data_IF_703728599359
#
_entry.id   IF_703728599359
#
_cell.length_a   1.000
_cell.length_b   1.000
_cell.length_c   1.000
_cell.angle_alpha   90.00
_cell.angle_beta   90.00
_cell.angle_gamma   90.00
#
_symmetry.space_group_name_H-M   'P 1'
#
loop_
_entity.id
_entity.type
_entity.pdbx_description
1 polymer ?
#
# COMPACT_ATOMS: atom_id res chain seq x y z
N UNK A 1 7.27 -2.80 -23.86
CA UNK A 1 7.17 -3.80 -23.01
C UNK A 1 5.93 -4.21 -22.28
N UNK A 2 5.98 -2.63 -21.21
CA UNK A 2 5.13 -3.35 -20.12
C UNK A 2 3.63 -3.21 -20.60
N UNK A 3 2.77 -2.82 -21.81
CA UNK A 3 1.49 -3.31 -22.05
C UNK A 3 1.57 -4.66 -22.48
N UNK A 4 2.58 -5.57 -22.52
CA UNK A 4 2.06 -7.03 -22.82
C UNK A 4 2.18 -7.52 -21.74
N UNK A 5 2.04 -6.96 -20.35
CA UNK A 5 1.81 -8.04 -19.02
C UNK A 5 -0.05 -6.80 -18.68
N UNK A 6 -0.65 -6.33 -19.81
CA UNK A 6 -1.62 -5.95 -18.90
C UNK A 6 -3.01 -6.33 -19.54
N UNK A 7 -4.26 -5.69 -18.91
CA UNK A 7 -4.90 -6.46 -19.76
C UNK A 7 -6.28 -5.24 -19.80
N UNK A 8 -7.33 -4.89 -20.17
CA UNK A 8 -8.17 -3.24 -20.53
C UNK A 8 -8.76 -3.96 -19.60
N UNK A 9 -9.29 -3.17 -18.62
CA UNK A 9 -10.14 -2.98 -17.45
C UNK A 9 -11.24 -2.28 -17.93
N UNK A 10 -12.62 -2.84 -18.06
CA UNK A 10 -14.15 -2.18 -18.26
C UNK A 10 -14.11 -1.20 -17.23
N UNK A 11 -13.14 0.33 -17.04
CA UNK A 11 -13.44 1.58 -16.63
C UNK A 11 -14.31 1.98 -17.35
N UNK A 12 -15.14 3.01 -16.55
CA UNK A 12 -16.18 4.09 -17.33
C UNK A 12 -15.20 5.24 -17.46
N UNK A 13 -15.42 6.43 -18.66
CA UNK A 13 -16.55 5.69 -19.65
C UNK A 13 -15.67 4.93 -20.67
N UNK A 14 -14.46 4.80 -20.29
CA UNK A 14 -13.96 4.04 -21.45
C UNK A 14 -12.77 3.01 -20.97
N UNK A 15 -12.53 1.78 -21.62
CA UNK A 15 -11.96 0.37 -20.90
C UNK A 15 -10.13 1.45 -20.65
N UNK A 16 -9.46 0.98 -19.77
CA UNK A 16 -8.45 1.30 -19.13
C UNK A 16 -7.45 0.20 -19.64
N UNK A 17 -5.87 0.23 -19.35
CA UNK A 17 -5.13 -0.56 -19.26
C UNK A 17 -4.71 -1.02 -17.66
N UNK A 18 -5.27 0.11 -17.02
CA UNK A 18 -5.24 -0.02 -15.54
C UNK A 18 -6.40 -0.21 -15.00
N UNK A 19 -6.71 -0.50 -13.89
CA UNK A 19 -7.69 -0.14 -12.41
C UNK A 19 -7.11 1.57 -11.76
N UNK A 20 -8.03 2.34 -11.58
CA UNK A 20 -7.28 3.36 -10.72
C UNK A 20 -7.61 2.86 -8.93
N UNK A 21 -6.52 2.79 -8.40
CA UNK A 21 -7.03 2.31 -6.94
C UNK A 21 -6.96 3.56 -6.03
N UNK A 22 -7.72 4.06 -5.09
CA UNK A 22 -8.16 5.02 -4.15
C UNK A 22 -6.68 4.90 -3.14
N UNK A 23 -6.46 6.01 -3.16
CA UNK A 23 -5.29 6.34 -2.10
C UNK A 23 -5.72 5.89 -0.48
N UNK A 24 -5.40 4.59 0.12
CA UNK A 24 -6.25 4.44 1.81
C UNK A 24 -4.65 5.01 2.79
N UNK A 25 -3.22 4.75 2.51
CA UNK A 25 -2.56 5.21 3.63
C UNK A 25 -1.08 5.12 2.21
N UNK A 26 -0.35 6.18 2.39
CA UNK A 26 0.84 6.74 2.45
C UNK A 26 1.89 7.35 3.85
N UNK A 27 2.91 6.53 3.95
CA UNK A 27 3.63 6.77 4.81
C UNK A 27 4.75 8.40 4.67
N UNK A 28 5.44 8.24 3.59
CA UNK A 28 5.96 9.46 3.17
C UNK A 28 4.97 9.83 1.83
N UNK A 29 5.41 11.68 1.31
CA UNK A 29 4.93 12.34 0.85
C UNK A 29 6.15 12.37 -0.89
N UNK A 30 5.57 12.28 -1.78
CA UNK A 30 6.90 12.47 -2.87
C UNK A 30 6.69 13.79 -3.61
N UNK A 31 7.22 14.44 -2.42
CA UNK A 31 7.85 16.24 -2.81
C UNK A 31 8.54 16.23 -4.20
N UNK A 32 9.30 15.61 -4.99
CA UNK A 32 10.15 15.72 -6.04
C UNK A 32 10.64 13.95 -6.04
N UNK A 33 10.97 14.14 -6.90
CA UNK A 33 12.05 12.50 -7.54
C UNK A 33 12.98 11.90 -6.68
N UNK A 34 13.97 13.44 -6.54
CA UNK A 34 15.22 13.34 -5.98
C UNK A 34 14.73 12.74 -3.99
N UNK A 35 13.94 13.44 -3.53
CA UNK A 35 13.88 13.51 -2.27
C UNK A 35 13.21 12.16 -2.22
N UNK A 36 12.30 11.38 -3.54
CA UNK A 36 11.35 10.11 -3.14
C UNK A 36 12.27 9.00 -3.86
N UNK A 37 13.24 8.70 -4.58
CA UNK A 37 13.96 7.95 -5.11
C UNK A 37 15.38 8.62 -4.68
N UNK A 38 15.88 9.43 -5.16
CA UNK A 38 17.18 10.23 -5.55
C UNK A 38 18.22 9.04 -6.35
N UNK A 39 19.22 9.10 -5.46
CA UNK A 39 20.12 7.98 -5.99
C UNK A 39 20.28 6.78 -5.38
N UNK A 40 19.22 6.57 -4.60
CA UNK A 40 19.09 5.30 -3.30
C UNK A 40 18.83 3.79 -4.32
N UNK A 41 19.89 2.95 -4.04
CA UNK A 41 19.62 1.60 -4.24
C UNK A 41 18.73 1.34 -3.89
N UNK A 42 17.49 0.87 -5.14
CA UNK A 42 16.38 -0.17 -4.50
C UNK A 42 16.47 -1.35 -4.60
N UNK A 43 16.82 -2.19 -3.82
CA UNK A 43 17.20 -3.51 -3.82
C UNK A 43 15.93 -4.48 -4.17
N UNK A 44 14.90 -4.13 -3.61
CA UNK A 44 13.93 -5.02 -4.05
C UNK A 44 12.27 -4.10 -4.20
N UNK A 45 11.38 -4.43 -4.77
CA UNK A 45 10.30 -3.82 -4.86
C UNK A 45 9.32 -4.79 -4.10
N UNK A 46 8.67 -4.89 -3.16
CA UNK A 46 7.49 -5.51 -2.71
C UNK A 46 6.01 -5.59 -3.25
N UNK A 47 5.45 -5.77 -3.62
CA UNK A 47 3.85 -5.53 -3.80
C UNK A 47 2.97 -6.77 -3.18
N UNK A 48 2.21 -6.14 -2.32
CA UNK A 48 0.99 -7.68 -1.80
C UNK A 48 -0.21 -7.50 -2.16
N UNK A 49 -1.14 -8.12 -1.99
CA UNK A 49 -3.00 -8.11 -2.30
C UNK A 49 -3.36 -8.75 -0.85
N UNK A 50 -4.22 -7.81 -0.42
CA UNK A 50 -5.40 -8.56 0.51
C UNK A 50 -6.49 -8.24 0.21
N UNK A 51 -7.66 -8.97 0.65
CA UNK A 51 -8.68 -8.97 0.41
C UNK A 51 -9.95 -8.34 1.90
N UNK A 52 -10.44 -6.84 1.66
CA UNK A 52 -11.53 -5.88 2.32
C UNK A 52 -12.60 -6.77 2.74
N UNK A 53 -13.38 -6.68 3.85
CA UNK A 53 -14.26 -6.83 3.96
C UNK A 53 -15.30 -5.53 3.75
N UNK A 54 -16.35 -5.44 2.87
CA UNK A 54 -16.64 -4.43 1.85
C UNK A 54 -17.84 -3.47 3.09
N UNK A 55 -18.01 -4.23 4.05
CA UNK A 55 -18.63 -3.86 5.48
C UNK A 55 -17.94 -2.92 6.31
N UNK A 56 -16.32 -3.28 6.44
CA UNK A 56 -15.05 -2.25 6.83
C UNK A 56 -14.64 -1.55 6.37
N UNK A 57 -15.04 -1.21 5.02
CA UNK A 57 -13.81 -0.12 4.40
C UNK A 57 -13.45 1.23 4.95
N UNK A 58 -14.87 1.86 5.49
CA UNK A 58 -14.77 3.08 5.96
C UNK A 58 -13.85 3.31 7.22
N UNK A 59 -13.92 2.44 7.90
CA UNK A 59 -13.16 2.06 9.08
C UNK A 59 -12.02 1.92 8.87
N UNK A 60 -11.83 0.96 8.08
CA UNK A 60 -10.51 0.97 7.74
C UNK A 60 -9.52 1.86 6.94
N UNK A 61 -10.35 3.08 6.52
CA UNK A 61 -9.64 4.18 5.62
C UNK A 61 -9.59 5.04 6.75
N UNK A 62 -10.69 5.06 7.63
CA UNK A 62 -10.28 6.15 9.19
C UNK A 62 -9.08 5.86 9.65
N UNK A 63 -8.87 4.55 9.99
CA UNK A 63 -7.81 4.10 10.81
C UNK A 63 -6.76 4.69 10.31
N UNK A 64 -6.38 4.11 8.87
CA UNK A 64 -5.31 4.43 8.22
C UNK A 64 -4.93 6.00 7.99
N UNK A 65 -5.84 6.57 7.36
CA UNK A 65 -6.30 8.27 7.51
C UNK A 65 -5.53 8.83 8.76
N UNK A 66 -5.98 8.22 9.97
CA UNK A 66 -5.61 8.73 11.44
C UNK A 66 -4.14 8.15 11.88
N UNK A 67 -3.73 7.12 11.65
CA UNK A 67 -2.09 6.83 11.87
C UNK A 67 -1.45 7.20 10.98
N UNK A 68 -1.82 7.71 9.74
CA UNK A 68 -0.97 8.42 8.96
C UNK A 68 -0.65 10.10 9.32
N UNK A 69 -2.42 10.83 9.63
CA UNK A 69 -1.88 11.78 10.28
C UNK A 69 -1.24 12.41 11.89
N UNK A 70 -1.40 11.59 12.44
CA UNK A 70 -1.09 11.65 13.75
C UNK A 70 0.94 11.32 13.94
N UNK A 71 0.89 10.49 13.46
CA UNK A 71 2.57 9.75 13.32
C UNK A 71 2.89 9.37 11.57
N UNK A 72 3.59 10.40 11.43
CA UNK A 72 3.91 10.55 9.52
C UNK A 72 5.58 10.04 9.39
N UNK A 73 6.00 9.22 8.40
CA UNK A 73 6.95 9.37 8.46
C UNK A 73 7.51 8.06 9.45
N UNK A 74 6.82 7.30 9.65
CA UNK A 74 7.35 6.55 10.65
C UNK A 74 8.07 4.91 10.39
N UNK A 75 7.46 4.40 9.35
CA UNK A 75 8.21 3.34 8.93
C UNK A 75 8.86 2.50 7.41
N UNK A 76 8.47 3.43 6.73
CA UNK A 76 8.80 2.80 4.91
C UNK A 76 8.41 4.30 4.35
N UNK A 77 9.27 5.36 3.69
CA UNK A 77 8.64 6.45 2.94
C UNK A 77 7.86 5.96 1.69
N UNK A 78 8.37 4.71 1.28
CA UNK A 78 7.48 4.42 0.31
C UNK A 78 6.21 3.23 0.54
N UNK A 79 6.24 3.25 2.10
CA UNK A 79 5.07 2.36 1.78
C UNK A 79 3.84 2.70 1.76
N UNK A 80 2.56 2.16 1.23
CA UNK A 80 1.65 2.82 0.57
C UNK A 80 0.54 1.76 0.29
N UNK A 81 -0.64 2.11 0.61
CA UNK A 81 -2.40 0.98 0.38
C UNK A 81 -2.57 2.13 -0.74
N UNK A 82 -3.52 1.70 -1.81
CA UNK A 82 -4.63 1.49 -2.44
C UNK A 82 -5.49 0.45 -2.54
N UNK A 83 -6.80 0.80 -3.23
CA UNK A 83 -8.18 -0.10 -3.09
C UNK A 83 -8.34 0.02 -4.21
N UNK A 84 -8.73 -0.86 -4.31
CA UNK A 84 -9.77 -0.67 -5.93
C UNK A 84 -11.21 -2.00 -5.33
N UNK A 85 -12.31 -1.59 -5.14
CA UNK A 85 -12.90 -2.15 -4.92
C UNK A 85 -13.23 -3.28 -3.25
N UNK A 86 -12.80 -4.12 -3.08
CA UNK A 86 -12.78 -4.96 -1.73
C UNK A 86 -11.52 -5.69 -2.23
N UNK A 87 -10.50 -4.97 -3.02
CA UNK A 87 -8.95 -5.43 -2.74
C UNK A 87 -8.35 -4.24 -2.81
N UNK A 88 -7.58 -4.49 -1.41
CA UNK A 88 -5.96 -3.57 -1.35
C UNK A 88 -4.93 -4.22 -2.39
N UNK A 89 -4.12 -3.26 -2.08
CA UNK A 89 -2.63 -3.56 -2.62
C UNK A 89 -1.86 -2.46 -2.24
N UNK A 90 -0.69 -3.00 -1.29
CA UNK A 90 0.49 -2.30 -0.82
C UNK A 90 1.16 -2.18 -1.57
N UNK A 91 2.51 -1.38 -1.79
CA UNK A 91 3.60 -1.16 -2.30
C UNK A 91 4.58 -0.85 -1.37
N UNK A 92 6.03 -1.08 -1.18
CA UNK A 92 7.48 -0.29 -0.61
C UNK A 92 8.15 -1.02 -1.34
N UNK A 93 9.78 -0.25 -1.15
CA UNK A 93 10.60 -0.56 -1.42
C UNK A 93 11.52 -1.14 -0.22
N UNK A 94 12.63 -1.94 -0.52
CA UNK A 94 13.57 -2.25 0.17
C UNK A 94 15.19 -1.58 -0.15
N UNK A 95 16.15 -1.18 0.68
CA UNK A 95 15.82 -1.23 1.85
C UNK A 95 15.07 -0.35 2.33
N UNK A 96 14.12 -0.16 3.72
CA UNK A 96 13.12 0.96 4.15
C UNK A 96 14.36 1.86 4.31
N UNK A 97 13.56 3.17 4.12
CA UNK A 97 14.32 4.41 4.30
C UNK A 97 12.96 5.41 5.16
N UNK A 98 13.68 6.33 5.75
CA UNK A 98 12.59 7.10 6.49
C UNK A 98 12.46 8.39 5.76
N UNK A 99 11.65 8.86 5.42
CA UNK A 99 11.33 10.70 4.62
C UNK A 99 11.81 11.32 5.67
N UNK A 100 13.31 12.39 4.96
CA UNK A 100 13.57 13.36 5.70
C UNK A 100 13.33 14.81 4.97
N UNK A 101 13.21 15.69 5.75
CA UNK A 101 13.08 15.74 6.98
C UNK A 101 11.24 15.16 7.39
N UNK A 102 11.02 14.49 8.38
CA UNK A 102 9.62 14.38 8.64
C UNK A 102 8.75 15.14 8.72
N UNK A 103 7.79 14.78 7.81
CA UNK A 103 6.56 15.88 7.47
C UNK A 103 5.78 16.27 8.66
N UNK A 104 5.07 17.04 9.25
CA UNK A 104 4.18 17.41 9.95
C UNK A 104 2.77 17.08 10.24
N UNK A 105 2.75 16.36 11.47
CA UNK A 105 1.47 15.55 11.98
C UNK A 105 0.16 16.74 11.79
N UNK A 106 -0.46 16.29 10.26
CA UNK A 106 -1.74 17.23 10.80
C UNK A 106 -2.70 17.07 11.83
N UNK A 107 -3.20 16.15 11.94
CA UNK A 107 -3.74 15.52 13.49
C UNK A 107 -2.98 15.61 14.78
N UNK A 108 -3.48 16.69 15.82
CA UNK A 108 -2.70 16.58 17.06
C UNK A 108 -3.20 15.40 18.06
N UNK A 109 -4.00 15.02 17.93
CA UNK A 109 -4.42 13.69 18.73
C UNK A 109 -3.79 12.59 18.42
N UNK A 110 -4.03 11.39 19.91
CA UNK A 110 -3.07 10.53 19.60
C UNK A 110 -4.28 9.49 19.88
N UNK A 111 -5.31 8.58 19.11
CA UNK A 111 -6.43 8.03 19.09
C UNK A 111 -5.97 6.69 18.10
N UNK A 112 -4.35 6.73 18.01
CA UNK A 112 -3.99 5.72 16.88
C UNK A 112 -4.06 4.39 18.01
N UNK A 113 -4.47 3.67 17.67
CA UNK A 113 -4.54 2.25 18.70
C UNK A 113 -3.27 1.89 18.66
N UNK A 114 -2.77 1.28 19.71
CA UNK A 114 -1.71 0.94 20.52
C UNK A 114 -1.38 -0.64 19.83
N UNK A 115 -2.41 -1.50 19.64
CA UNK A 115 -2.85 -2.33 19.45
C UNK A 115 -3.57 -2.66 18.06
N UNK A 116 -2.24 -2.36 17.10
CA UNK A 116 -3.07 -1.94 15.84
C UNK A 116 -3.62 -3.43 14.95
N UNK A 117 -2.44 -4.83 14.87
CA UNK A 117 -3.10 -5.81 14.61
C UNK A 117 -4.34 -5.92 15.03
N UNK A 118 -5.03 -5.99 16.29
CA UNK A 118 -5.84 -6.63 16.67
C UNK A 118 -7.29 -5.58 15.99
N UNK A 119 -6.93 -4.32 16.13
CA UNK A 119 -7.87 -3.55 15.09
C UNK A 119 -8.03 -3.55 14.08
N UNK A 120 -7.09 -4.04 13.24
CA UNK A 120 -7.11 -4.40 11.44
C UNK A 120 -7.68 -5.82 11.27
N UNK A 121 -7.14 -6.64 12.20
CA UNK A 121 -7.37 -7.88 11.81
C UNK A 121 -8.75 -8.37 11.38
N UNK A 122 -9.21 -7.69 12.00
CA UNK A 122 -10.81 -8.51 11.65
C UNK A 122 -11.47 -7.39 10.02
N UNK A 123 -11.04 -6.13 9.64
CA UNK A 123 -11.06 -6.18 9.03
C UNK A 123 -11.13 -6.87 6.90
N UNK A 124 -10.17 -8.18 6.91
CA UNK A 124 -9.68 -8.49 6.31
C UNK A 124 -10.84 -10.35 6.20
N UNK A 125 -10.71 -10.47 4.73
CA UNK A 125 -11.17 -11.76 4.10
C UNK A 125 -9.88 -12.27 4.03
N UNK A 126 -9.03 -13.66 4.87
CA UNK A 126 -8.26 -14.48 4.58
C UNK A 126 -8.15 -14.84 3.67
N UNK A 127 -7.00 -15.02 2.80
CA UNK A 127 -6.76 -15.91 1.86
C UNK A 127 -6.84 -17.40 2.31
N UNK A 128 -7.36 -18.27 1.57
CA UNK A 128 -7.37 -19.85 1.50
C UNK A 128 -5.69 -20.18 1.90
N UNK A 129 -5.64 -20.97 3.06
CA UNK A 129 -4.33 -21.76 3.35
C UNK A 129 -4.10 -22.97 1.85
N UNK A 130 -3.14 -22.25 1.41
CA UNK A 130 -2.20 -23.52 0.74
C UNK A 130 -1.53 -24.82 1.50
N UNK A 131 -2.65 -25.76 1.60
CA UNK A 131 -2.35 -27.02 2.50
C UNK A 131 -2.77 -27.28 3.70
N UNK A 132 -2.71 -28.70 4.16
CA UNK A 132 -3.58 -28.89 5.91
C UNK A 132 -2.77 -28.17 7.01
N UNK A 133 -1.84 -27.57 7.28
CA UNK A 133 -0.65 -26.87 7.53
C UNK A 133 -0.67 -25.42 7.75
N UNK A 134 -1.11 -25.01 7.02
CA UNK A 134 -0.89 -23.66 6.30
C UNK A 134 -1.85 -22.41 7.50
N UNK A 135 -1.18 -21.21 7.95
CA UNK A 135 -2.22 -19.95 8.79
C UNK A 135 -2.81 -19.49 7.49
N UNK A 136 -4.25 -19.13 7.13
CA UNK A 136 -4.53 -18.24 6.30
C UNK A 136 -3.87 -16.38 6.36
N UNK A 137 -3.45 -16.57 5.28
CA UNK A 137 -2.53 -15.15 4.94
C UNK A 137 -3.57 -14.06 4.77
N UNK A 138 -3.33 -13.18 5.59
CA UNK A 138 -4.16 -11.58 5.14
C UNK A 138 -3.12 -11.02 4.06
N UNK A 139 -2.70 -10.56 3.83
CA UNK A 139 -1.78 -10.40 2.52
C UNK A 139 -0.65 -11.37 2.00
N UNK A 140 -1.14 -11.32 0.73
CA UNK A 140 0.12 -12.32 -0.03
C UNK A 140 0.58 -11.22 -0.76
N UNK A 141 1.84 -11.30 -0.66
CA UNK A 141 3.51 -10.98 -1.66
C UNK A 141 3.08 -11.42 -3.02
N UNK A 142 3.07 -10.87 -4.03
CA UNK A 142 2.85 -10.94 -5.44
C UNK A 142 4.47 -10.87 -6.02
N UNK A 143 4.29 -11.79 -7.73
CA UNK A 143 5.55 -12.09 -7.63
C UNK A 143 6.06 -10.42 -8.76
N UNK A 144 7.28 -10.02 -8.91
CA UNK A 144 7.49 -9.05 -9.80
C UNK A 144 7.63 -9.49 -11.24
N UNK A 145 6.27 -9.47 -11.56
CA UNK A 145 6.79 -9.57 -13.49
C UNK A 145 7.04 -8.61 -14.41
N UNK A 146 7.40 -7.38 -13.88
CA UNK A 146 7.86 -5.79 -14.71
C UNK A 146 8.40 -4.89 -14.07
N UNK A 147 9.27 -4.23 -13.82
CA UNK A 147 10.08 -3.13 -13.37
C UNK A 147 10.39 -2.20 -14.56
N UNK A 148 10.05 -0.90 -14.23
CA UNK A 148 10.45 0.03 -15.36
C UNK A 148 11.90 0.68 -14.80
N UNK A 149 13.42 0.38 -15.49
CA UNK A 149 14.10 1.20 -15.29
C UNK A 149 14.02 2.34 -15.77
N UNK A 150 14.53 3.21 -14.95
CA UNK A 150 14.81 4.79 -15.66
C UNK A 150 15.75 4.75 -16.63
N UNK A 151 15.74 5.42 -18.01
CA UNK A 151 16.55 5.53 -18.71
C UNK A 151 17.61 6.93 -18.26
N UNK A 152 18.88 6.54 -17.89
CA UNK A 152 20.09 7.68 -17.79
C UNK A 152 19.53 8.48 -18.47
#
# INVERSE_FOLDING_TARGET
MARQFLQMWPGFPESKPAALMMDVFHDGEPASMDNWRGSRPVERSVGSLARLKPEMYSSYVFYHYQKQEERPSGFNQTYRIGAHENMLFSYFELPATLEYPKREARLKTNHTPQDWHAVMQPHFIPWEAEGEEAEPALWRELQLIYQYERAD
#
